data_IF_499622165831
#
_entry.id   IF_499622165831
#
_cell.length_a   1.000
_cell.length_b   1.000
_cell.length_c   1.000
_cell.angle_alpha   90.00
_cell.angle_beta   90.00
_cell.angle_gamma   90.00
#
_symmetry.space_group_name_H-M   'P 1'
#
loop_
_entity.id
_entity.type
_entity.pdbx_description
1 polymer ?
#
# COMPACT_ATOMS: atom_id res chain seq x y z
N UNK A 1 0.34 35.45 2.57
CA UNK A 1 0.93 33.36 2.39
C UNK A 1 0.79 33.38 0.90
N UNK A 2 2.16 33.49 0.12
CA UNK A 2 2.24 33.46 -0.47
C UNK A 2 2.09 31.78 -1.38
N UNK A 3 1.26 31.46 -2.58
CA UNK A 3 1.29 30.56 -3.15
C UNK A 3 2.64 30.18 -3.89
N UNK A 4 3.39 29.33 -3.25
CA UNK A 4 4.70 28.70 -4.22
C UNK A 4 3.97 28.08 -6.24
N UNK A 5 4.42 28.97 -6.78
CA UNK A 5 4.29 28.89 -8.02
C UNK A 5 5.54 28.27 -8.76
N UNK A 6 5.53 26.91 -8.94
CA UNK A 6 6.59 26.35 -9.83
C UNK A 6 6.53 26.71 -11.30
N UNK A 7 7.57 27.05 -11.66
CA UNK A 7 7.75 27.59 -13.27
C UNK A 7 8.65 26.75 -13.51
N UNK A 8 8.72 26.44 -15.08
CA UNK A 8 9.81 25.59 -15.58
C UNK A 8 10.88 26.51 -16.13
N UNK A 9 12.21 25.64 -16.12
CA UNK A 9 13.36 26.17 -16.51
C UNK A 9 13.72 25.78 -17.59
N UNK A 10 13.37 26.06 -19.14
CA UNK A 10 13.91 25.20 -20.25
C UNK A 10 15.78 25.49 -20.30
N UNK A 11 16.75 25.10 -20.04
CA UNK A 11 17.98 24.83 -20.51
C UNK A 11 18.39 23.14 -20.68
N UNK A 12 18.31 23.24 -21.74
CA UNK A 12 19.45 22.20 -22.24
C UNK A 12 19.89 20.91 -22.16
N UNK A 13 19.84 20.45 -20.66
CA UNK A 13 19.38 19.02 -19.81
C UNK A 13 19.42 19.26 -18.55
N UNK A 14 17.71 18.62 -17.93
CA UNK A 14 17.59 18.56 -17.25
C UNK A 14 16.16 18.96 -16.59
N UNK A 15 15.16 17.94 -16.77
CA UNK A 15 13.53 18.10 -16.29
C UNK A 15 13.86 17.90 -14.77
N UNK A 16 13.69 19.22 -13.95
CA UNK A 16 13.66 19.76 -12.53
C UNK A 16 12.80 20.78 -12.32
N UNK A 17 11.01 20.17 -11.56
CA UNK A 17 11.07 21.91 -10.84
C UNK A 17 11.69 21.94 -10.08
N UNK A 18 12.03 23.65 -10.15
CA UNK A 18 12.69 24.50 -9.06
C UNK A 18 11.52 25.26 -8.44
N UNK A 19 11.69 25.52 -6.81
CA UNK A 19 11.13 26.35 -6.17
C UNK A 19 11.32 27.98 -6.95
N UNK A 20 10.68 28.39 -7.14
CA UNK A 20 10.99 30.10 -8.11
C UNK A 20 11.41 31.10 -6.73
N UNK A 21 11.06 30.76 -5.46
CA UNK A 21 11.58 31.07 -4.42
C UNK A 21 12.85 31.04 -3.80
N UNK A 22 13.38 29.68 -4.09
CA UNK A 22 14.38 29.23 -3.11
C UNK A 22 15.67 29.07 -4.14
N UNK A 23 15.10 28.52 -5.29
CA UNK A 23 16.34 27.72 -6.32
C UNK A 23 15.97 26.50 -6.10
N UNK A 24 15.40 25.65 -5.17
CA UNK A 24 15.95 24.10 -4.94
C UNK A 24 14.93 23.76 -5.84
N UNK A 25 15.33 22.48 -5.89
CA UNK A 25 15.15 21.45 -6.74
C UNK A 25 14.03 20.93 -5.98
N UNK A 26 12.54 20.30 -6.54
CA UNK A 26 11.42 19.82 -5.67
C UNK A 26 11.70 18.32 -6.01
N UNK A 27 11.58 17.10 -4.80
CA UNK A 27 11.69 15.83 -5.24
C UNK A 27 10.27 15.14 -4.92
N UNK A 28 9.98 14.52 -5.13
CA UNK A 28 9.23 13.42 -4.78
C UNK A 28 9.04 12.72 -3.61
N UNK A 29 7.94 12.59 -2.80
CA UNK A 29 8.36 11.76 -1.65
C UNK A 29 7.78 10.56 -1.51
N UNK A 30 7.80 9.71 -2.43
CA UNK A 30 7.25 8.47 -2.81
C UNK A 30 7.91 8.05 -4.35
N UNK A 31 7.89 6.89 -4.15
CA UNK A 31 8.74 6.11 -5.47
C UNK A 31 7.97 6.01 -6.77
N UNK A 32 8.82 5.88 -7.83
CA UNK A 32 8.62 5.55 -9.18
C UNK A 32 8.16 4.86 -8.86
N UNK A 33 7.12 4.58 -10.39
CA UNK A 33 5.99 2.97 -10.30
C UNK A 33 6.82 2.61 -11.65
N UNK A 34 7.89 1.66 -11.15
CA UNK A 34 9.02 1.02 -11.88
C UNK A 34 8.75 -0.45 -11.27
N UNK A 35 9.20 -1.64 -12.01
CA UNK A 35 8.91 -3.53 -11.30
C UNK A 35 9.51 -3.27 -10.30
N UNK A 36 10.04 -3.61 -9.88
CA UNK A 36 10.73 -2.89 -8.16
C UNK A 36 9.67 -2.51 -7.37
N UNK A 37 9.23 -1.05 -7.66
CA UNK A 37 7.81 -0.81 -6.70
C UNK A 37 6.71 -2.09 -6.56
N UNK A 38 6.34 -2.18 -7.69
CA UNK A 38 5.35 -3.71 -7.30
C UNK A 38 5.85 -4.74 -7.01
N UNK A 39 6.89 -5.21 -7.00
CA UNK A 39 7.79 -6.28 -6.57
C UNK A 39 7.42 -6.05 -4.94
N UNK A 40 8.19 -4.85 -4.26
CA UNK A 40 8.17 -4.76 -3.08
C UNK A 40 7.01 -4.41 -2.26
N UNK A 41 6.00 -3.71 -3.19
CA UNK A 41 4.47 -3.87 -2.50
C UNK A 41 3.70 -5.34 -2.19
N UNK A 42 3.94 -6.09 -3.77
CA UNK A 42 3.51 -7.53 -3.39
C UNK A 42 3.68 -7.87 -2.52
N UNK A 43 5.11 -7.94 -2.49
CA UNK A 43 5.76 -8.90 -0.91
C UNK A 43 5.12 -7.99 0.66
N UNK A 44 5.20 -6.94 0.63
CA UNK A 44 5.13 -6.53 1.63
C UNK A 44 2.80 -6.12 1.72
N UNK A 45 2.33 -6.45 0.82
CA UNK A 45 1.06 -7.08 0.83
C UNK A 45 1.06 -8.16 1.48
N UNK A 46 1.48 -9.02 1.24
CA UNK A 46 1.71 -10.57 1.70
C UNK A 46 2.48 -10.83 3.12
N UNK A 47 3.21 -10.02 3.74
CA UNK A 47 3.85 -9.87 5.40
C UNK A 47 2.58 -9.17 5.98
N UNK A 48 1.86 -7.81 5.12
CA UNK A 48 1.16 -7.58 6.76
C UNK A 48 0.20 -8.24 6.72
N UNK A 49 -0.18 -9.57 5.95
CA UNK A 49 -1.49 -10.19 6.34
C UNK A 49 -0.74 -11.35 7.59
N UNK A 50 0.30 -12.15 7.14
CA UNK A 50 0.98 -13.15 7.90
C UNK A 50 1.96 -13.03 9.09
N UNK A 51 2.24 -11.27 9.33
CA UNK A 51 2.75 -10.28 10.62
C UNK A 51 1.34 -10.15 11.21
N UNK A 52 0.21 -9.44 11.02
CA UNK A 52 -0.31 -9.42 12.12
C UNK A 52 -1.07 -10.99 12.85
N UNK A 53 -1.55 -11.83 11.66
CA UNK A 53 -1.71 -12.83 12.32
C UNK A 53 -0.83 -13.22 13.69
N UNK A 54 0.61 -13.73 12.99
CA UNK A 54 1.79 -13.87 13.64
C UNK A 54 1.58 -13.36 14.80
N UNK A 55 1.65 -12.06 15.35
CA UNK A 55 2.00 -11.03 16.43
C UNK A 55 0.49 -11.44 17.04
N UNK A 56 -0.37 -11.27 16.39
CA UNK A 56 -2.04 -11.69 17.50
C UNK A 56 -2.80 -12.75 17.80
N UNK A 57 -2.07 -14.17 16.87
CA UNK A 57 -2.36 -15.46 17.63
C UNK A 57 -1.06 -15.82 18.35
N UNK A 58 -0.32 -16.06 17.53
CA UNK A 58 1.05 -16.89 17.87
C UNK A 58 1.93 -16.61 19.37
N UNK A 59 2.00 -15.36 19.48
CA UNK A 59 2.75 -14.63 20.05
C UNK A 59 1.36 -13.93 21.43
N UNK A 60 0.04 -14.48 21.74
CA UNK A 60 -0.48 -14.62 22.49
C UNK A 60 -1.29 -13.42 22.83
N UNK A 61 -0.75 -12.18 22.18
CA UNK A 61 -1.09 -10.74 22.86
C UNK A 61 -2.38 -10.11 22.68
N UNK A 62 -3.24 -11.26 21.34
CA UNK A 62 -4.61 -10.57 21.02
C UNK A 62 -4.55 -9.64 20.62
N UNK A 63 -6.18 -9.45 19.46
CA UNK A 63 -6.12 -8.94 18.64
C UNK A 63 -5.61 -7.34 18.46
N UNK A 64 -6.44 -7.37 19.71
CA UNK A 64 -6.71 -5.97 20.37
C UNK A 64 -5.65 -5.07 20.84
N UNK A 65 -4.20 -5.69 21.67
CA UNK A 65 -2.91 -5.13 21.83
C UNK A 65 -1.93 -5.19 20.48
N UNK A 66 -2.03 -6.51 20.33
CA UNK A 66 -1.59 -6.30 18.76
C UNK A 66 -1.69 -4.69 17.83
N UNK A 67 -2.95 -4.88 17.44
CA UNK A 67 -3.53 -3.37 16.82
C UNK A 67 -2.91 -2.24 17.65
N UNK A 68 -3.00 -1.60 19.37
CA UNK A 68 -2.49 -0.70 19.46
C UNK A 68 -0.49 -0.69 19.41
N UNK A 69 -0.21 -1.63 19.45
CA UNK A 69 1.17 -1.68 19.97
C UNK A 69 2.02 -1.60 18.17
N UNK A 70 1.30 -2.08 17.12
CA UNK A 70 1.44 -1.78 16.14
C UNK A 70 0.95 -0.43 15.62
N UNK A 71 -0.26 0.25 15.67
CA UNK A 71 -0.45 1.47 15.41
C UNK A 71 0.38 2.74 15.85
N UNK A 72 1.39 2.32 17.23
CA UNK A 72 1.90 2.98 17.55
C UNK A 72 3.61 3.11 17.01
N UNK A 73 3.68 1.89 16.37
CA UNK A 73 5.07 1.90 15.72
C UNK A 73 4.32 2.38 14.33
N UNK A 74 3.18 2.01 13.57
CA UNK A 74 2.86 3.31 12.32
C UNK A 74 2.96 4.35 12.66
N UNK A 75 2.22 5.05 13.81
CA UNK A 75 2.33 6.65 14.15
C UNK A 75 3.93 7.07 13.70
N UNK A 76 5.03 6.34 14.69
CA UNK A 76 6.38 6.88 15.00
C UNK A 76 6.81 6.80 13.49
N UNK A 77 6.69 5.73 12.64
CA UNK A 77 6.92 5.44 11.19
C UNK A 77 6.74 6.70 10.19
N UNK A 78 5.21 7.40 10.26
CA UNK A 78 4.77 7.93 9.80
C UNK A 78 5.38 9.34 10.07
N UNK A 79 5.31 9.65 11.38
CA UNK A 79 6.16 11.06 11.68
C UNK A 79 7.52 11.04 10.97
N UNK A 80 7.96 9.96 10.98
CA UNK A 80 9.47 9.95 10.60
C UNK A 80 10.03 10.15 9.33
N UNK A 81 8.40 9.59 8.19
CA UNK A 81 8.88 9.60 6.81
C UNK A 81 7.75 11.37 6.50
N UNK A 82 6.76 11.83 6.31
CA UNK A 82 6.42 13.10 6.73
C UNK A 82 7.38 14.62 7.40
N UNK A 83 8.58 13.89 7.98
CA UNK A 83 10.02 14.69 8.22
C UNK A 83 10.57 14.49 6.80
N UNK A 84 10.43 13.27 6.03
CA UNK A 84 11.35 13.16 4.75
C UNK A 84 10.89 14.53 3.76
N UNK A 85 12.04 15.30 3.20
CA UNK A 85 11.88 16.08 2.33
C UNK A 85 11.54 15.68 0.94
N UNK A 86 12.16 14.14 0.81
CA UNK A 86 12.71 13.09 -0.47
C UNK A 86 12.18 11.72 0.08
N UNK A 87 11.81 10.96 -1.04
CA UNK A 87 11.86 9.67 -1.14
C UNK A 87 13.11 9.12 -0.41
N UNK A 88 13.16 8.53 0.20
CA UNK A 88 13.91 7.46 1.08
C UNK A 88 13.57 6.08 1.58
N UNK A 89 14.12 5.20 0.54
CA UNK A 89 13.61 3.80 0.34
C UNK A 89 13.21 2.97 1.74
N UNK A 90 13.96 2.91 1.98
CA UNK A 90 13.85 1.97 4.05
C UNK A 90 13.16 2.33 4.78
N UNK A 91 12.30 3.75 4.55
CA UNK A 91 11.61 4.71 5.23
C UNK A 91 10.13 4.56 5.21
N UNK A 92 10.00 4.72 3.66
CA UNK A 92 8.59 4.37 2.94
C UNK A 92 8.28 3.21 3.30
N UNK A 93 9.18 2.44 2.59
CA UNK A 93 8.49 1.06 2.63
C UNK A 93 8.54 0.27 4.11
N UNK A 94 9.02 1.01 5.07
CA UNK A 94 9.05 0.20 6.43
C UNK A 94 7.67 1.19 6.68
N UNK A 95 7.25 2.07 6.12
CA UNK A 95 5.90 2.63 6.45
C UNK A 95 4.89 1.58 5.87
N UNK A 96 5.36 1.10 4.75
CA UNK A 96 4.22 0.45 3.51
C UNK A 96 3.71 -0.66 4.83
N UNK A 97 4.83 -1.22 4.96
CA UNK A 97 4.20 -3.17 5.83
C UNK A 97 3.86 -2.61 7.14
N UNK A 98 4.64 -1.57 7.65
CA UNK A 98 3.49 -0.92 9.25
C UNK A 98 1.84 -0.86 8.62
N UNK A 99 2.19 -0.35 7.65
CA UNK A 99 0.32 0.27 7.24
C UNK A 99 -0.29 -1.44 6.74
N UNK A 100 0.52 -1.74 6.07
CA UNK A 100 -0.17 -2.94 6.02
C UNK A 100 -0.66 -3.84 6.97
N UNK A 101 0.03 -3.97 8.22
CA UNK A 101 -0.20 -4.96 9.56
C UNK A 101 -1.11 -3.82 9.98
N UNK A 102 -1.29 -3.13 10.26
CA UNK A 102 -2.36 -1.94 10.61
C UNK A 102 -3.91 -2.25 9.72
N UNK A 103 -3.80 -1.94 8.68
CA UNK A 103 -4.96 -2.13 7.82
C UNK A 103 -5.16 -3.87 7.68
N UNK A 104 -4.72 -4.67 8.19
CA UNK A 104 -5.03 -6.01 7.98
C UNK A 104 -5.64 -5.97 9.60
N UNK A 105 -5.30 -5.74 10.78
CA UNK A 105 -5.99 -5.79 12.27
C UNK A 105 -6.67 -5.07 12.01
N UNK A 106 -7.08 -3.99 11.75
CA UNK A 106 -8.25 -2.86 11.91
C UNK A 106 -9.92 -3.86 11.34
N UNK A 107 -9.50 -4.37 10.05
CA UNK A 107 -10.69 -5.27 9.31
C UNK A 107 -10.80 -6.41 9.98
N UNK A 108 -9.44 -7.18 10.84
CA UNK A 108 -10.03 -8.06 11.80
C UNK A 108 -10.71 -7.71 13.24
N UNK A 109 -10.67 -6.71 13.34
CA UNK A 109 -11.14 -6.28 15.00
C UNK A 109 -12.51 -5.78 14.33
N UNK A 110 -12.79 -5.82 13.18
CA UNK A 110 -14.28 -5.01 12.91
C UNK A 110 -15.37 -7.13 12.85
N UNK A 111 -14.48 -7.98 12.18
CA UNK A 111 -15.02 -8.96 11.89
C UNK A 111 -14.72 -9.76 13.18
N UNK A 112 -13.75 -10.32 13.60
CA UNK A 112 -13.40 -10.98 14.68
C UNK A 112 -13.08 -10.84 16.14
N UNK A 113 -13.40 -9.13 16.40
CA UNK A 113 -13.58 -8.75 17.81
C UNK A 113 -14.73 -8.24 17.91
N UNK A 114 -15.07 -7.76 16.69
CA UNK A 114 -17.32 -7.08 16.75
C UNK A 114 -17.69 -7.83 16.42
N UNK A 115 -17.75 -8.91 15.47
CA UNK A 115 -18.60 -9.80 15.39
C UNK A 115 -19.13 -9.56 13.71
N UNK A 116 -18.75 -8.54 13.05
CA UNK A 116 -19.09 -7.65 11.94
C UNK A 116 -19.01 -9.02 10.76
N UNK A 117 -19.94 -8.66 9.40
CA UNK A 117 -19.78 -9.36 8.59
C UNK A 117 -18.88 -9.03 7.75
N UNK A 118 -18.67 -9.79 6.47
CA UNK A 118 -17.65 -9.34 5.70
C UNK A 118 -17.97 -7.82 4.84
N UNK A 119 -19.28 -8.35 4.20
CA UNK A 119 -20.00 -7.35 3.13
C UNK A 119 -19.62 -5.69 3.60
N UNK A 120 -20.62 -5.66 5.14
CA UNK A 120 -20.78 -4.67 5.27
C UNK A 120 -19.41 -3.45 5.49
N UNK A 121 -18.21 -4.30 6.47
CA UNK A 121 -17.04 -3.97 6.19
C UNK A 121 -16.67 -3.57 5.11
N UNK A 122 -16.70 -4.23 4.04
CA UNK A 122 -15.44 -4.10 2.90
C UNK A 122 -16.68 -2.58 2.09
N UNK A 123 -17.80 -2.89 1.85
CA UNK A 123 -18.92 -1.79 1.49
C UNK A 123 -18.32 -0.04 2.36
N UNK A 124 -17.71 -0.22 3.51
CA UNK A 124 -17.60 0.34 4.46
C UNK A 124 -16.32 1.39 4.16
N UNK A 125 -15.07 0.52 3.93
CA UNK A 125 -13.78 0.64 3.37
C UNK A 125 -13.54 1.42 1.89
N UNK A 126 -15.08 0.67 1.24
CA UNK A 126 -14.87 1.18 -0.15
C UNK A 126 -15.35 2.24 -0.30
N UNK A 127 -16.16 2.93 0.41
CA UNK A 127 -16.82 4.24 0.68
C UNK A 127 -15.74 5.56 1.49
N UNK A 128 -15.47 4.97 2.38
CA UNK A 128 -14.28 6.07 2.64
C UNK A 128 -12.87 6.20 2.11
N UNK A 129 -12.29 5.26 1.08
CA UNK A 129 -11.35 5.39 -0.23
C UNK A 129 -12.31 6.07 -0.98
N UNK A 130 -13.27 5.54 -1.24
CA UNK A 130 -13.82 7.04 -2.22
C UNK A 130 -14.01 8.56 -1.87
N UNK A 131 -14.45 7.97 -0.71
CA UNK A 131 -14.67 9.84 -0.20
C UNK A 131 -13.29 10.28 -0.39
N UNK A 132 -12.33 9.65 0.71
CA UNK A 132 -11.06 10.37 0.81
C UNK A 132 -10.12 10.63 -0.84
N UNK A 133 -10.35 9.76 -2.05
CA UNK A 133 -10.11 10.44 -3.67
C UNK A 133 -11.03 11.71 -4.05
N UNK A 134 -12.53 11.84 -3.55
CA UNK A 134 -12.96 13.06 -3.71
C UNK A 134 -12.54 13.73 -2.85
N UNK A 135 -12.50 13.99 -1.83
CA UNK A 135 -12.05 14.95 -1.07
C UNK A 135 -10.61 15.36 -1.59
N UNK A 136 -9.28 14.94 -1.95
CA UNK A 136 -8.16 14.93 -2.31
C UNK A 136 -8.23 15.42 -3.80
N UNK A 137 -9.06 15.00 -4.32
CA UNK A 137 -9.04 15.20 -5.71
C UNK A 137 -9.76 17.00 -5.91
N UNK A 138 -10.82 16.95 -5.08
CA UNK A 138 -11.59 18.21 -4.51
C UNK A 138 -10.39 19.16 -4.04
N UNK A 139 -9.80 19.15 -3.10
CA UNK A 139 -8.56 20.01 -2.58
C UNK A 139 -7.66 20.15 -3.37
N UNK A 140 -7.02 19.27 -4.14
CA UNK A 140 -5.80 19.06 -4.75
C UNK A 140 -5.87 19.38 -6.47
N UNK A 141 -6.74 18.95 -6.72
CA UNK A 141 -7.50 18.54 -8.45
C UNK A 141 -6.77 17.66 -9.11
N UNK A 142 -5.50 16.92 -8.45
CA UNK A 142 -5.02 15.79 -8.98
C UNK A 142 -5.01 14.52 -7.68
N UNK A 143 -5.27 13.08 -8.63
CA UNK A 143 -4.60 11.96 -7.53
C UNK A 143 -3.14 11.47 -7.96
N UNK A 144 -2.53 11.79 -8.82
CA UNK A 144 -0.79 11.70 -9.41
C UNK A 144 0.12 11.48 -8.40
N UNK A 145 0.21 10.26 -8.19
CA UNK A 145 1.60 10.01 -7.12
C UNK A 145 2.59 10.37 -7.33
N UNK A 146 3.07 11.22 -8.73
CA UNK A 146 4.49 12.08 -9.09
C UNK A 146 3.97 13.38 -8.67
N UNK A 147 3.47 13.82 -8.16
CA UNK A 147 3.03 15.34 -7.62
C UNK A 147 3.04 14.79 -5.82
N UNK A 148 3.57 14.26 -4.93
CA UNK A 148 3.32 14.34 -3.64
C UNK A 148 5.18 14.99 -3.05
N UNK A 149 4.66 15.95 -2.84
CA UNK A 149 5.98 16.98 -2.41
C UNK A 149 5.20 18.27 -0.93
N UNK A 150 3.85 17.80 -0.63
CA UNK A 150 3.22 18.35 0.20
C UNK A 150 3.00 17.96 1.18
N UNK A 151 2.72 18.42 2.79
CA UNK A 151 2.11 17.47 3.61
C UNK A 151 0.99 17.04 3.37
N UNK A 152 0.25 17.85 2.80
CA UNK A 152 -1.20 17.89 2.59
C UNK A 152 -1.40 16.77 1.35
N UNK A 153 -1.12 16.54 0.50
CA UNK A 153 -0.64 15.64 -0.67
C UNK A 153 -0.24 13.97 0.55
N UNK A 154 0.62 14.24 0.78
CA UNK A 154 1.52 13.13 1.82
C UNK A 154 0.42 12.30 2.23
N UNK A 155 -0.46 13.55 3.01
CA UNK A 155 -1.60 12.96 4.38
C UNK A 155 -2.78 12.55 3.55
N UNK A 156 -3.07 12.97 2.47
CA UNK A 156 -4.30 12.04 1.42
C UNK A 156 -3.52 10.68 1.15
N UNK A 157 -2.44 10.53 0.80
CA UNK A 157 -1.57 9.15 -0.39
C UNK A 157 -1.81 8.79 1.05
N UNK A 158 -0.69 8.69 2.37
CA UNK A 158 -1.00 7.45 3.43
C UNK A 158 -2.49 7.24 3.69
N UNK A 159 -3.51 7.94 4.01
CA UNK A 159 -4.98 7.94 4.13
C UNK A 159 -5.50 7.10 3.13
N UNK A 160 -5.33 7.37 1.91
CA UNK A 160 -5.72 6.49 1.02
C UNK A 160 -5.27 5.12 1.30
N UNK A 161 -3.92 4.81 1.28
CA UNK A 161 -3.35 3.38 1.23
C UNK A 161 -3.67 2.97 2.47
N UNK A 162 -3.94 3.36 4.33
CA UNK A 162 -4.21 2.37 5.31
C UNK A 162 -5.67 2.33 4.64
N UNK A 163 -6.85 3.20 3.70
CA UNK A 163 -8.13 2.56 3.51
C UNK A 163 -8.03 1.35 2.16
N UNK A 164 -6.66 1.36 1.55
CA UNK A 164 -6.91 0.08 0.59
C UNK A 164 -6.39 -0.89 1.05
N UNK A 165 -5.34 -1.00 2.32
CA UNK A 165 -4.80 -2.07 2.71
C UNK A 165 -6.51 -2.65 3.82
N UNK A 166 -6.72 -2.05 4.48
CA UNK A 166 -8.11 -2.21 5.04
C UNK A 166 -9.32 -2.78 4.37
N UNK A 167 -9.45 -2.21 3.25
CA UNK A 167 -10.50 -2.02 2.03
C UNK A 167 -9.97 -3.81 1.33
N UNK A 168 -8.79 -3.96 1.03
CA UNK A 168 -8.14 -5.42 0.66
C UNK A 168 -7.86 -6.59 1.41
N UNK A 169 -8.23 -6.51 2.65
CA UNK A 169 -7.97 -7.30 3.52
C UNK A 169 -9.84 -8.04 3.59
N UNK A 170 -10.53 -7.37 3.73
CA UNK A 170 -11.64 -7.30 4.33
C UNK A 170 -12.22 -8.06 2.33
N UNK A 171 -12.09 -7.66 1.49
CA UNK A 171 -12.64 -8.05 0.04
C UNK A 171 -11.76 -9.36 -0.35
N UNK A 172 -10.71 -9.75 0.39
CA UNK A 172 -9.71 -10.57 -0.08
C UNK A 172 -10.57 -12.10 0.66
N UNK A 173 -10.97 -11.54 2.10
CA UNK A 173 -11.65 -12.82 3.03
C UNK A 173 -12.89 -13.08 2.57
N UNK A 174 -13.74 -12.04 2.21
CA UNK A 174 -14.94 -11.87 1.59
C UNK A 174 -15.03 -12.78 0.83
N UNK A 175 -14.04 -12.96 -0.59
CA UNK A 175 -14.20 -14.02 -1.59
C UNK A 175 -13.83 -15.20 -1.36
N UNK A 176 -12.78 -15.18 -0.46
CA UNK A 176 -11.77 -16.73 0.01
C UNK A 176 -12.85 -17.46 0.88
N UNK A 177 -13.29 -16.92 1.79
CA UNK A 177 -14.20 -17.25 3.22
C UNK A 177 -15.62 -17.07 3.45
N UNK A 178 -15.69 -15.79 3.13
CA UNK A 178 -17.14 -15.40 2.96
C UNK A 178 -18.23 -15.97 1.72
N UNK A 179 -17.85 -16.32 0.87
CA UNK A 179 -18.17 -16.25 -0.25
C UNK A 179 -17.74 -18.18 -0.57
N UNK A 180 -16.70 -18.60 -0.06
CA UNK A 180 -16.44 -20.11 -0.12
C UNK A 180 -15.16 -20.12 -1.62
N UNK A 181 -15.25 -18.92 -2.02
CA UNK A 181 -13.99 -19.47 -3.26
C UNK A 181 -12.61 -20.14 -3.02
N UNK A 182 -11.96 -20.11 -1.67
CA UNK A 182 -10.90 -20.69 -1.38
C UNK A 182 -10.01 -19.54 -1.61
N UNK A 183 -8.75 -19.16 -0.81
CA UNK A 183 -7.66 -18.50 -1.20
C UNK A 183 -6.99 -18.44 -2.34
N UNK A 184 -6.45 -19.71 -2.86
CA UNK A 184 -5.51 -19.66 -4.37
C UNK A 184 -6.53 -19.20 -5.47
N UNK A 185 -8.53 -19.78 -5.62
CA UNK A 185 -9.10 -19.10 -6.66
C UNK A 185 -9.36 -17.75 -6.39
N UNK A 186 -9.61 -16.97 -5.67
CA UNK A 186 -9.58 -15.52 -4.84
C UNK A 186 -8.39 -14.93 -5.45
N UNK A 187 -7.27 -15.39 -5.11
CA UNK A 187 -5.96 -14.75 -5.28
C UNK A 187 -5.85 -14.57 -7.09
N UNK A 188 -6.32 -15.72 -7.96
CA UNK A 188 -6.12 -15.55 -9.43
C UNK A 188 -7.01 -15.05 -9.53
N UNK A 189 -8.38 -14.58 -9.56
CA UNK A 189 -9.65 -13.99 -9.80
C UNK A 189 -9.04 -12.06 -9.86
N UNK A 190 -8.15 -12.40 -8.83
CA UNK A 190 -7.72 -10.66 -8.46
C UNK A 190 -6.84 -10.57 -9.19
N UNK A 191 -5.87 -11.46 -9.75
CA UNK A 191 -4.90 -11.55 -10.63
C UNK A 191 -5.33 -11.05 -12.19
N UNK A 192 -6.24 -11.92 -12.40
CA UNK A 192 -6.85 -11.48 -13.47
C UNK A 192 -7.40 -10.02 -13.68
N UNK A 193 -7.95 -9.89 -12.54
CA UNK A 193 -8.35 -8.72 -12.73
C UNK A 193 -7.48 -7.40 -12.68
N UNK A 194 -6.13 -7.43 -12.42
CA UNK A 194 -5.19 -6.55 -12.48
C UNK A 194 -4.51 -6.85 -13.90
N UNK A 195 -4.88 -7.77 -14.60
CA UNK A 195 -3.83 -8.34 -16.14
C UNK A 195 -5.40 -7.73 -16.57
N UNK A 196 -6.30 -7.40 -16.58
CA UNK A 196 -7.36 -6.93 -17.26
C UNK A 196 -7.05 -5.57 -17.58
N UNK A 197 -6.91 -4.75 -15.88
CA UNK A 197 -6.59 -2.97 -15.73
C UNK A 197 -5.11 -3.03 -16.74
N UNK A 198 -4.20 -3.70 -16.71
CA UNK A 198 -2.77 -3.62 -17.63
C UNK A 198 -3.26 -3.79 -19.02
N UNK A 199 -3.74 -4.38 -19.27
CA UNK A 199 -4.68 -4.66 -20.66
C UNK A 199 -4.97 -3.52 -21.09
N UNK A 200 -6.27 -2.57 -20.71
CA UNK A 200 -6.71 -1.42 -20.78
C UNK A 200 -5.57 -0.31 -20.50
N UNK A 201 -4.87 -0.43 -20.01
CA UNK A 201 -3.56 0.91 -19.59
C UNK A 201 -2.70 0.78 -20.96
N UNK A 202 -2.23 -0.72 -21.51
CA UNK A 202 -1.79 -0.83 -22.89
C UNK A 202 -2.07 -0.67 -24.10
N UNK A 203 -3.24 -1.09 -24.13
CA UNK A 203 -3.83 -0.42 -25.13
C UNK A 203 -4.38 1.05 -25.17
N UNK A 204 -4.12 1.66 -24.46
CA UNK A 204 -4.18 3.31 -24.31
C UNK A 204 -5.38 3.66 -24.20
N UNK A 205 -6.56 3.06 -23.53
CA UNK A 205 -7.92 2.96 -23.15
C UNK A 205 -7.94 3.37 -21.92
N UNK A 206 -7.16 3.67 -20.84
CA UNK A 206 -7.18 3.55 -19.45
C UNK A 206 -6.28 4.96 -19.22
N UNK A 207 -6.44 6.01 -18.32
CA UNK A 207 -5.15 7.08 -17.58
C UNK A 207 -4.57 6.75 -16.68
N UNK A 208 -3.13 6.70 -17.24
CA UNK A 208 -1.95 5.91 -15.85
C UNK A 208 -2.59 6.20 -14.22
N UNK A 209 -3.07 7.39 -14.18
CA UNK A 209 -3.67 7.55 -12.70
C UNK A 209 -4.51 6.55 -12.23
N UNK A 210 -5.96 6.43 -13.27
CA UNK A 210 -6.47 5.45 -12.91
C UNK A 210 -6.07 4.19 -12.87
N UNK A 211 -5.42 3.59 -13.49
CA UNK A 211 -4.59 2.33 -14.23
C UNK A 211 -4.19 2.37 -12.57
N UNK A 212 -3.13 2.83 -12.36
CA UNK A 212 -2.48 2.68 -11.19
C UNK A 212 -3.12 2.33 -10.05
N UNK A 213 -3.85 3.63 -9.57
CA UNK A 213 -4.81 3.48 -8.54
C UNK A 213 -5.64 2.01 -8.54
N UNK A 214 -6.24 1.79 -9.88
CA UNK A 214 -7.09 0.23 -9.88
C UNK A 214 -5.86 -0.71 -9.23
N UNK A 215 -5.23 -0.85 -9.99
CA UNK A 215 -4.31 -1.93 -10.42
C UNK A 215 -3.84 -1.65 -8.73
N UNK A 216 -3.39 -0.78 -7.91
CA UNK A 216 -3.32 -0.45 -6.62
C UNK A 216 -3.64 -1.24 -5.46
N UNK A 217 -5.28 -0.81 -5.97
CA UNK A 217 -6.34 -1.47 -4.91
C UNK A 217 -6.16 -3.02 -4.87
N UNK A 218 -6.44 -3.32 -5.97
CA UNK A 218 -6.86 -4.65 -6.52
C UNK A 218 -5.31 -5.98 -6.08
N UNK A 219 -4.18 -5.29 -5.76
CA UNK A 219 -3.35 -6.21 -5.72
C UNK A 219 -3.09 -6.48 -4.22
N UNK A 220 -4.06 -5.36 -3.33
CA UNK A 220 -3.78 -6.18 -1.94
C UNK A 220 -4.70 -7.25 -1.32
N UNK A 221 -6.02 -7.43 -1.93
CA UNK A 221 -6.55 -8.48 -1.85
C UNK A 221 -6.14 -9.99 -2.42
N UNK A 222 -5.23 -9.58 -3.75
CA UNK A 222 -4.39 -10.19 -4.15
C UNK A 222 -3.97 -11.13 -3.20
N UNK A 223 -2.95 -10.76 -2.74
CA UNK A 223 -1.82 -10.77 -2.08
C UNK A 223 -2.01 -11.01 -0.50
N UNK A 224 -3.49 -10.68 -0.15
CA UNK A 224 -3.69 -11.38 0.93
C UNK A 224 -4.34 -12.36 0.68
N UNK A 225 -4.99 -12.74 -0.03
CA UNK A 225 -5.14 -14.68 -0.76
C UNK A 225 -4.31 -15.13 -0.61
N UNK A 226 -2.94 -14.70 -1.40
CA UNK A 226 -1.60 -15.93 -1.87
C UNK A 226 -0.92 -15.56 -0.43
N UNK A 227 -0.93 -14.48 0.46
CA UNK A 227 -0.45 -14.86 1.77
C UNK A 227 -1.40 -15.83 2.96
N UNK A 228 -2.19 -15.71 2.86
CA UNK A 228 -3.66 -16.96 3.94
C UNK A 228 -3.07 -18.11 3.02
N UNK A 229 -3.12 -18.71 1.48
CA UNK A 229 -3.08 -19.73 1.08
C UNK A 229 -1.58 -20.34 1.47
N UNK A 230 -0.97 -19.60 1.56
CA UNK A 230 0.47 -20.21 2.12
C UNK A 230 0.44 -20.59 3.64
N UNK A 231 -0.45 -19.37 4.45
CA UNK A 231 -0.07 -19.72 6.10
C UNK A 231 -0.63 -20.65 6.60
N UNK A 232 -2.06 -20.61 5.98
CA UNK A 232 -3.70 -21.02 6.35
C UNK A 232 -3.27 -22.73 6.95
N UNK A 233 -4.05 -23.49 7.74
CA UNK A 233 -3.94 -24.71 7.96
C UNK A 233 -4.39 -25.49 6.03
N UNK A 234 -3.83 -26.72 5.92
CA UNK A 234 -4.60 -27.22 4.93
C UNK A 234 -6.20 -27.70 5.08
N UNK A 235 -6.68 -28.21 6.59
CA UNK A 235 -7.88 -27.96 6.68
C UNK A 235 -8.72 -26.62 6.28
N UNK A 236 -8.27 -25.38 6.21
CA UNK A 236 -8.70 -24.33 5.73
C UNK A 236 -8.64 -23.93 4.38
N UNK A 237 -8.16 -24.86 3.51
CA UNK A 237 -7.60 -24.58 2.51
C UNK A 237 -6.17 -23.72 1.81
N UNK A 238 -5.58 -23.65 2.91
CA UNK A 238 -3.89 -23.18 2.33
C UNK A 238 -3.18 -23.95 2.55
N UNK A 239 -1.69 -24.07 2.40
CA UNK A 239 -0.90 -24.75 2.15
C UNK A 239 -0.02 -25.14 3.60
N UNK A 240 -0.73 -24.39 4.55
CA UNK A 240 0.27 -25.16 5.86
C UNK A 240 1.82 -24.95 6.19
N UNK A 241 2.05 -23.91 5.62
CA UNK A 241 4.05 -23.43 5.62
C UNK A 241 3.91 -22.83 7.02
N UNK A 242 2.72 -22.38 7.62
CA UNK A 242 2.55 -21.86 8.89
C UNK A 242 2.80 -20.48 8.91
N UNK A 243 2.29 -19.67 9.76
CA UNK A 243 2.50 -17.89 9.69
C UNK A 243 3.84 -17.49 9.80
N UNK A 244 4.72 -18.28 10.71
CA UNK A 244 5.91 -18.07 11.06
C UNK A 244 7.27 -18.18 9.68
N UNK A 245 6.90 -19.10 9.14
CA UNK A 245 8.00 -19.18 7.77
C UNK A 245 7.60 -18.92 6.28
N UNK A 246 6.24 -18.00 6.71
CA UNK A 246 5.58 -17.48 5.94
C UNK A 246 6.38 -16.26 5.83
N UNK A 247 5.73 -15.19 6.92
CA UNK A 247 6.09 -14.56 7.54
C UNK A 247 8.09 -13.72 7.35
N UNK A 248 8.66 -14.60 7.54
CA UNK A 248 9.97 -14.66 7.64
C UNK A 248 10.55 -15.13 6.37
N UNK A 249 10.08 -15.87 5.16
CA UNK A 249 10.54 -15.44 3.60
C UNK A 249 10.33 -14.08 3.38
N UNK A 250 8.98 -13.85 3.51
CA UNK A 250 8.69 -12.16 2.84
C UNK A 250 9.19 -11.67 3.72
N UNK A 251 9.62 -11.09 4.80
CA UNK A 251 10.27 -10.30 5.31
C UNK A 251 11.69 -10.06 5.11
N UNK A 252 12.57 -11.66 4.35
CA UNK A 252 14.33 -11.41 3.64
C UNK A 252 13.90 -11.31 2.54
N UNK A 253 12.79 -11.32 2.01
CA UNK A 253 12.68 -10.78 0.30
C UNK A 253 12.60 -9.64 0.85
N UNK A 254 11.89 -8.68 1.08
CA UNK A 254 11.56 -7.27 1.89
C UNK A 254 13.01 -6.39 1.50
N UNK A 255 13.67 -7.38 2.65
CA UNK A 255 14.92 -6.77 3.64
C UNK A 255 15.73 -6.54 2.34
N UNK A 256 15.86 -7.71 1.52
CA UNK A 256 16.87 -8.14 0.17
C UNK A 256 16.56 -7.01 -0.91
N UNK A 257 15.08 -6.61 -0.83
CA UNK A 257 15.08 -5.76 -1.89
C UNK A 257 14.80 -4.03 -1.78
N UNK A 258 14.67 -4.09 -0.55
CA UNK A 258 14.84 -2.88 0.20
C UNK A 258 16.29 -2.58 0.30
N UNK A 259 17.45 -3.15 0.69
CA UNK A 259 18.77 -3.10 0.36
C UNK A 259 19.75 -3.17 -1.13
N UNK A 260 19.01 -3.16 -2.04
CA UNK A 260 19.26 -3.41 -3.56
C UNK A 260 18.69 -1.98 -3.83
N UNK A 261 17.77 -1.66 -3.57
CA UNK A 261 16.78 -0.70 -4.08
C UNK A 261 17.81 0.88 -3.37
N UNK A 262 18.19 0.55 -2.13
CA UNK A 262 19.34 1.43 -1.25
C UNK A 262 20.51 1.60 -1.97
N UNK A 263 20.90 0.51 -1.87
CA UNK A 263 22.00 0.78 -2.90
C UNK A 263 22.01 0.93 -4.55
N UNK A 264 21.25 0.65 -5.14
CA UNK A 264 20.61 1.36 -6.39
C UNK A 264 20.74 2.71 -6.59
N UNK A 265 20.79 3.54 -5.52
CA UNK A 265 20.69 5.00 -5.46
C UNK A 265 19.30 5.41 -5.92
N UNK A 266 18.12 4.71 -6.23
CA UNK A 266 16.99 5.07 -6.88
C UNK A 266 16.31 6.30 -5.87
N UNK A 267 16.68 6.95 -5.17
CA UNK A 267 16.04 8.21 -4.04
C UNK A 267 16.27 9.45 -4.49
N UNK A 268 16.50 9.46 -6.24
CA UNK A 268 16.81 10.59 -6.61
C UNK A 268 15.73 11.19 -7.76
N UNK A 269 14.07 10.59 -7.15
CA UNK A 269 12.93 10.65 -8.21
C UNK A 269 12.50 12.73 -8.02
N UNK A 270 12.97 12.78 -9.14
CA UNK A 270 12.64 13.85 -9.46
C UNK A 270 10.84 14.33 -9.88
N UNK A 271 10.66 14.71 -9.86
CA UNK A 271 8.77 14.85 -10.24
C UNK A 271 9.16 15.18 -11.28
N UNK A 272 8.47 13.98 -12.35
CA UNK A 272 8.34 14.00 -13.79
C UNK A 272 7.17 15.13 -14.04
N UNK A 273 7.43 15.29 -15.25
CA UNK A 273 6.44 16.33 -15.69
C UNK A 273 4.87 16.02 -15.61
#
# INVERSE_FOLDING_TARGET
MGQTTAQQVSDGNAHSMIDTTTGETIYNRVPQVTWDFWLVKLLAVTVGETAADLIASNLGMGLTNTSLIMSVFLAIALVFQFQQQKYVPWIYWSTVVLVSVVGTLITDNFIDNLGWSFTPITLMFAAALATTFAVWYAVEKTLSIHSIYTFRREAFYWLAILFTFALGTSAGDQLAEGLGAGYLLSGIMYAAVIAVIAGLFYSGKMNGILAFWLAYIVTRPMGASFGDYLSQPVANGGLGLGTVVTSLIFFAAIAATIMYMTRSKDGLERIPE
#
